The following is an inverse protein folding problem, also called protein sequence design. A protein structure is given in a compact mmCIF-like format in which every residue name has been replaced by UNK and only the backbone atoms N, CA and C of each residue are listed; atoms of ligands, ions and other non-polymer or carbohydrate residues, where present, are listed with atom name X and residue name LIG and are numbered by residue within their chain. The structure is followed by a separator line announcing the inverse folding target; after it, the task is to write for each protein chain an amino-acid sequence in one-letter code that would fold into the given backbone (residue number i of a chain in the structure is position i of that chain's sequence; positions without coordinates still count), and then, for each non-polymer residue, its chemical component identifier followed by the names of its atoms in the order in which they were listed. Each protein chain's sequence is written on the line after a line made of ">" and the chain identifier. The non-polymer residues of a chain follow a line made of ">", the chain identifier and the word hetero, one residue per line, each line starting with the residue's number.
data_IF_736732543876
#
_entry.id   IF_736732543876
#
_cell.length_a   1.000
_cell.length_b   1.000
_cell.length_c   1.000
_cell.angle_alpha   90.00
_cell.angle_beta   90.00
_cell.angle_gamma   90.00
#
_symmetry.space_group_name_H-M   'P 1'
#
loop_
_entity.id
_entity.type
_entity.pdbx_description
1 polymer ?
#
# COMPACT_ATOMS: atom_id res chain seq x y z
N UNK A 1 -19.90 13.60 -5.97
CA UNK A 1 -19.44 11.98 -5.12
C UNK A 1 -18.25 12.56 -4.49
N UNK A 2 -18.07 11.58 -3.56
CA UNK A 2 -16.99 11.86 -2.10
C UNK A 2 -15.74 11.42 -3.18
N UNK A 3 -14.34 12.15 -3.04
CA UNK A 3 -13.10 11.93 -2.88
C UNK A 3 -12.93 10.84 -1.79
N UNK A 4 -12.21 9.98 -2.39
CA UNK A 4 -12.04 8.53 -0.96
C UNK A 4 -10.66 8.06 -1.26
N UNK A 5 -9.84 7.36 -0.32
CA UNK A 5 -8.74 7.06 -0.17
C UNK A 5 -9.12 5.71 0.41
N UNK A 6 -8.26 4.39 0.00
CA UNK A 6 -8.59 3.48 0.65
C UNK A 6 -6.69 2.91 1.00
N UNK A 7 -6.83 2.57 2.44
CA UNK A 7 -5.09 2.35 2.73
C UNK A 7 -5.49 0.91 3.29
N UNK A 8 -5.20 -0.02 2.72
CA UNK A 8 -5.13 -1.03 3.09
C UNK A 8 -3.85 -1.73 3.89
N UNK A 9 -4.28 -2.14 5.45
CA UNK A 9 -3.21 -2.43 6.63
C UNK A 9 -3.13 -3.93 6.72
N UNK A 10 -3.75 -4.26 5.87
CA UNK A 10 -3.48 -6.34 5.97
C UNK A 10 -2.35 -6.64 5.96
N UNK A 11 -1.68 -7.89 5.93
CA UNK A 11 -0.28 -7.68 5.74
C UNK A 11 -0.79 -8.81 4.62
N UNK A 12 -2.07 -9.47 3.92
CA UNK A 12 -2.70 -10.13 3.07
C UNK A 12 -2.35 -9.36 1.86
N UNK A 13 -2.71 -7.69 1.41
CA UNK A 13 -2.70 -6.96 1.15
C UNK A 13 -3.28 -7.13 -0.45
N UNK A 14 -4.67 -7.22 0.02
CA UNK A 14 -6.35 -7.63 -0.97
C UNK A 14 -7.13 -6.55 -0.41
N UNK A 15 -7.29 -5.57 0.05
CA UNK A 15 -8.18 -5.04 0.33
C UNK A 15 -9.04 -3.60 -0.45
N UNK A 16 -7.98 -3.93 -1.34
CA UNK A 16 -8.34 -3.36 -2.34
C UNK A 16 -8.90 -3.57 -4.05
N UNK A 17 -8.61 -5.08 -3.74
CA UNK A 17 -8.67 -5.88 -5.05
C UNK A 17 -9.89 -5.96 -5.82
N UNK A 18 -11.07 -5.65 -5.12
CA UNK A 18 -12.45 -5.16 -5.54
C UNK A 18 -12.16 -3.72 -6.72
N UNK A 19 -12.22 -2.73 -5.73
CA UNK A 19 -12.09 -1.90 -6.71
C UNK A 19 -10.96 -1.68 -7.66
N UNK A 20 -9.49 -2.01 -7.74
CA UNK A 20 -9.09 -2.20 -8.60
C UNK A 20 -9.49 -3.07 -9.76
N UNK A 21 -10.44 -4.12 -9.51
CA UNK A 21 -10.41 -5.08 -10.37
C UNK A 21 -9.40 -6.10 -10.97
N UNK A 22 -8.46 -6.23 -9.48
CA UNK A 22 -6.85 -7.02 -9.77
C UNK A 22 -7.13 -8.25 -9.18
N UNK A 23 -5.54 -9.43 -8.96
CA UNK A 23 -6.10 -10.29 -8.38
C UNK A 23 -5.41 -9.88 -6.67
N UNK A 24 -4.46 -8.54 -6.93
CA UNK A 24 -4.21 -7.93 -5.73
C UNK A 24 -2.91 -6.59 -6.15
N UNK A 25 -3.23 -5.44 -5.22
CA UNK A 25 -1.70 -5.02 -5.56
C UNK A 25 -0.21 -5.02 -4.73
N UNK A 26 0.46 -4.81 -5.58
CA UNK A 26 1.95 -4.38 -4.69
C UNK A 26 1.98 -3.53 -4.23
N UNK A 27 2.51 -3.98 -2.44
CA UNK A 27 2.35 -3.60 -1.32
C UNK A 27 3.63 -2.57 -1.44
N UNK A 28 3.34 -1.10 -0.17
CA UNK A 28 4.40 -0.22 -0.01
C UNK A 28 5.33 -0.93 0.38
N UNK A 29 5.74 -2.13 1.20
CA UNK A 29 6.80 -2.92 2.08
C UNK A 29 7.19 -3.72 0.75
N UNK A 30 6.41 -4.18 -0.17
CA UNK A 30 7.33 -4.74 -1.26
C UNK A 30 8.17 -4.17 -2.06
N UNK A 31 7.17 -3.36 -2.70
CA UNK A 31 7.82 -1.65 -4.19
C UNK A 31 9.13 -1.22 -2.71
N UNK A 32 9.24 -1.12 -1.84
CA UNK A 32 10.25 -0.41 -0.99
C UNK A 32 11.71 -1.61 -0.99
N UNK A 33 11.41 -2.96 -0.37
CA UNK A 33 12.31 -3.90 -0.99
C UNK A 33 12.68 -3.96 -2.12
N UNK A 34 11.56 -3.90 -3.46
CA UNK A 34 12.09 -3.81 -4.53
C UNK A 34 13.37 -2.70 -5.05
N UNK A 35 13.08 -1.73 -4.74
CA UNK A 35 13.76 -0.20 -4.50
C UNK A 35 14.77 -0.32 -3.68
N UNK A 36 14.92 -0.67 -2.57
CA UNK A 36 16.26 -0.50 -1.63
C UNK A 36 15.13 -0.23 -0.10
N UNK A 37 14.59 0.89 0.09
CA UNK A 37 14.22 2.11 1.07
C UNK A 37 12.48 2.29 0.89
N UNK A 38 11.69 2.76 1.70
CA UNK A 38 10.29 3.96 1.65
C UNK A 38 10.83 5.15 1.05
N UNK A 39 12.26 5.90 1.43
CA UNK A 39 12.23 6.39 0.93
C UNK A 39 12.70 7.00 -0.18
N UNK A 40 13.29 5.63 -1.44
CA UNK A 40 12.79 5.62 -2.48
C UNK A 40 12.29 5.66 -3.70
N UNK A 41 10.59 5.36 -2.92
CA UNK A 41 9.71 5.27 -3.01
C UNK A 41 9.04 6.47 -3.34
N UNK A 42 8.09 6.76 -5.12
CA UNK A 42 7.37 7.63 -5.74
C UNK A 42 5.89 7.23 -5.32
N UNK A 43 4.95 8.67 -5.27
CA UNK A 43 3.58 8.24 -4.36
C UNK A 43 3.07 7.76 -5.27
N UNK A 44 3.31 8.31 -6.88
CA UNK A 44 2.37 7.66 -8.00
C UNK A 44 2.60 5.81 -8.48
N UNK A 45 4.16 5.28 -7.52
CA UNK A 45 4.33 4.00 -7.66
C UNK A 45 3.39 3.32 -6.98
N UNK A 46 3.05 3.44 -5.55
CA UNK A 46 2.48 3.14 -4.21
C UNK A 46 0.63 3.32 -4.38
N UNK A 47 0.26 4.64 -5.32
CA UNK A 47 -1.13 5.01 -5.51
C UNK A 47 -1.70 4.65 -6.58
N UNK A 48 -2.67 3.79 -6.84
CA UNK A 48 -3.73 3.25 -7.80
C UNK A 48 -4.67 3.39 -7.80
N UNK A 49 -5.11 4.18 -8.73
CA UNK A 49 -6.79 4.73 -9.24
C UNK A 49 -7.33 3.65 -9.72
N UNK A 50 -8.69 3.01 -8.81
CA UNK A 50 -9.49 2.54 -9.50
C UNK A 50 -11.10 2.68 -9.53
N UNK A 51 -12.09 2.03 -9.70
CA UNK A 51 -13.36 1.96 -9.91
C UNK A 51 -13.46 3.21 -9.22
N UNK A 52 -14.71 4.36 -9.63
CA UNK A 52 -14.92 5.78 -9.14
C UNK A 52 -14.20 6.77 -8.53
N UNK A 53 -12.56 6.59 -9.04
CA UNK A 53 -11.87 7.60 -8.90
C UNK A 53 -11.38 6.93 -7.65
N UNK A 54 -11.39 6.32 -6.98
CA UNK A 54 -10.99 6.23 -5.45
C UNK A 54 -9.78 5.30 -5.80
N UNK A 55 -8.87 6.14 -4.86
CA UNK A 55 -7.51 5.98 -4.82
C UNK A 55 -6.96 4.70 -3.85
N UNK A 56 -5.99 3.74 -4.66
CA UNK A 56 -6.06 2.31 -3.50
C UNK A 56 -4.34 2.35 -3.63
N UNK A 57 -4.07 2.12 -1.86
CA UNK A 57 -3.22 1.37 -1.68
C UNK A 57 -2.88 0.68 -0.68
N UNK A 58 -1.68 -0.54 -0.69
CA UNK A 58 -1.42 -1.70 0.47
C UNK A 58 -1.01 -1.29 1.34
N UNK A 59 -0.56 -1.36 2.97
CA UNK A 59 0.79 -1.04 3.12
C UNK A 59 1.17 -2.92 2.92
N UNK A 60 0.75 -3.97 3.27
CA UNK A 60 1.37 -4.94 2.90
C UNK A 60 2.21 -5.38 4.55
N UNK A 61 2.85 -6.41 4.24
CA UNK A 61 3.63 -6.66 5.64
C UNK A 61 4.88 -7.77 5.46
N UNK A 62 5.85 -8.08 6.33
CA UNK A 62 6.84 -9.18 5.52
C UNK A 62 6.58 -10.66 5.45
N UNK A 63 7.14 -11.28 5.22
CA UNK A 63 6.52 -12.60 5.02
C UNK A 63 6.18 -13.77 6.24
N UNK A 64 5.56 -14.24 6.39
CA UNK A 64 5.11 -15.02 7.22
C UNK A 64 5.69 -15.90 7.86
N UNK A 65 6.36 -15.26 9.20
CA UNK A 65 7.83 -15.52 10.07
C UNK A 65 8.74 -14.79 10.31
N UNK A 66 8.56 -13.89 10.14
CA UNK A 66 9.99 -12.60 9.66
C UNK A 66 9.25 -11.18 10.24
N UNK A 67 9.94 -10.64 11.03
CA UNK A 67 9.88 -9.94 11.40
C UNK A 67 7.74 -9.15 11.89
N UNK A 68 7.11 -8.61 11.95
CA UNK A 68 6.34 -7.71 12.45
C UNK A 68 4.89 -7.16 11.42
N UNK A 69 4.18 -7.79 11.50
CA UNK A 69 3.07 -7.45 10.47
C UNK A 69 3.02 -5.93 10.51
N UNK A 70 2.50 -5.18 12.08
CA UNK A 70 2.12 -3.88 12.39
C UNK A 70 3.20 -2.69 12.07
N UNK A 71 4.12 -3.75 11.58
CA UNK A 71 5.60 -2.47 11.41
C UNK A 71 5.45 -1.82 9.84
N UNK A 72 5.05 -2.88 9.14
CA UNK A 72 4.64 -2.59 7.82
C UNK A 72 3.50 -1.54 7.63
N UNK A 73 2.29 -1.60 8.66
CA UNK A 73 1.17 -0.29 8.45
C UNK A 73 1.55 0.86 8.73
N UNK A 74 2.44 0.65 9.77
CA UNK A 74 3.35 2.30 10.86
C UNK A 74 4.60 2.67 10.05
N UNK A 75 5.03 2.24 8.96
CA UNK A 75 5.80 2.60 7.88
C UNK A 75 5.25 3.13 6.99
N UNK A 76 4.08 2.56 6.25
CA UNK A 76 3.09 2.37 4.99
C UNK A 76 2.55 3.98 5.28
N UNK A 77 2.15 4.33 6.45
CA UNK A 77 1.22 5.38 6.80
C UNK A 77 2.15 7.10 7.09
N UNK A 78 2.96 6.62 8.03
CA UNK A 78 4.11 7.27 7.68
C UNK A 78 4.95 8.08 6.72
N UNK A 79 5.06 6.98 5.54
CA UNK A 79 5.68 7.56 4.14
C UNK A 79 3.91 8.07 3.67
N UNK A 80 3.33 7.73 3.86
CA UNK A 80 1.56 8.35 3.32
C UNK A 80 1.85 9.94 3.66
N UNK A 81 1.49 10.15 4.44
CA UNK A 81 1.67 11.10 5.71
C UNK A 81 2.95 12.34 5.30
N UNK A 82 4.27 11.95 4.85
CA UNK A 82 4.84 12.41 4.17
C UNK A 82 5.05 13.14 2.49
N UNK A 83 4.40 12.17 1.87
CA UNK A 83 4.44 11.92 0.71
C UNK A 83 3.29 13.08 -0.12
N UNK A 84 2.30 13.14 1.09
CA UNK A 84 0.83 13.38 0.87
C UNK A 84 0.73 14.93 0.92
#
# INVERSE_FOLDING_TARGET
>A
GQRVMIVGCGPKADSTRLILHSKAQTSVIQLAAEKGSVEDLELDEVLVEGQWGIKCVESGGPEPGVGCAGRGVITSITYLEEAG
#
